data_IF_842350026225
#
_entry.id   IF_842350026225
#
_cell.length_a   1.000
_cell.length_b   1.000
_cell.length_c   1.000
_cell.angle_alpha   90.00
_cell.angle_beta   90.00
_cell.angle_gamma   90.00
#
_symmetry.space_group_name_H-M   'P 1'
#
loop_
_entity.id
_entity.type
_entity.pdbx_description
1 polymer ?
#
# COMPACT_ATOMS: atom_id res chain seq x y z
N UNK A 1 12.38 4.94 19.79
CA UNK A 1 12.34 5.92 21.39
C UNK A 1 13.25 6.00 22.30
N UNK A 2 13.60 4.65 22.73
CA UNK A 2 14.56 3.77 23.55
C UNK A 2 16.20 4.74 23.38
N UNK A 3 16.78 4.53 21.89
CA UNK A 3 17.99 4.95 21.69
C UNK A 3 17.68 6.45 21.70
N UNK A 4 16.71 7.63 22.17
CA UNK A 4 17.07 9.17 22.19
C UNK A 4 16.57 9.35 22.95
N UNK A 5 15.96 8.45 24.26
CA UNK A 5 16.36 8.61 25.54
C UNK A 5 17.50 8.51 26.18
N UNK A 6 18.07 7.20 25.54
CA UNK A 6 19.68 6.95 26.22
C UNK A 6 20.52 8.27 25.67
N UNK A 7 19.88 8.72 24.55
CA UNK A 7 21.11 9.42 24.15
C UNK A 7 20.79 10.95 24.61
N UNK A 8 19.92 11.44 25.31
CA UNK A 8 19.60 12.29 26.10
C UNK A 8 20.51 12.68 27.58
N UNK A 9 20.31 11.48 27.82
CA UNK A 9 20.75 11.11 29.18
C UNK A 9 22.47 11.59 29.39
N UNK A 10 22.78 10.46 28.04
CA UNK A 10 24.27 10.63 27.67
C UNK A 10 25.15 12.20 27.86
N UNK A 11 24.20 12.58 26.51
CA UNK A 11 24.87 14.21 26.44
C UNK A 11 24.25 14.97 28.02
N UNK A 12 23.09 14.72 28.69
CA UNK A 12 23.44 15.55 29.97
C UNK A 12 24.28 15.01 31.09
N UNK A 13 24.90 13.98 31.45
CA UNK A 13 25.75 13.33 31.82
C UNK A 13 27.14 13.76 31.43
N UNK A 14 27.31 14.08 30.24
CA UNK A 14 28.73 13.72 29.81
C UNK A 14 28.77 15.51 30.04
N UNK A 15 27.90 16.16 30.06
CA UNK A 15 28.08 17.92 30.36
C UNK A 15 27.95 17.97 31.63
N UNK A 16 27.66 17.30 32.57
CA UNK A 16 27.71 17.70 33.86
C UNK A 16 29.58 17.00 34.07
N UNK A 17 29.68 15.73 33.74
CA UNK A 17 31.13 15.79 33.91
C UNK A 17 32.14 16.37 33.45
N UNK A 18 31.96 17.25 31.87
CA UNK A 18 33.05 18.22 31.65
C UNK A 18 32.78 19.62 32.51
N UNK A 19 31.86 19.56 32.87
CA UNK A 19 31.71 21.34 33.92
C UNK A 19 33.01 20.63 35.25
N UNK A 20 32.33 19.88 36.14
CA UNK A 20 33.19 19.48 36.93
C UNK A 20 34.54 19.26 36.70
N UNK A 21 35.37 18.57 35.55
CA UNK A 21 36.49 18.20 35.25
C UNK A 21 37.07 19.80 34.73
N UNK A 22 36.32 20.69 34.08
CA UNK A 22 37.23 22.07 33.69
C UNK A 22 36.95 23.18 34.82
N UNK A 23 36.28 22.88 35.74
CA UNK A 23 36.15 23.48 37.12
C UNK A 23 37.43 23.86 38.01
N UNK A 24 38.34 22.97 37.63
CA UNK A 24 39.85 23.21 38.04
C UNK A 24 41.03 23.81 37.03
N UNK A 25 40.55 24.05 35.91
CA UNK A 25 41.21 24.69 35.10
C UNK A 25 41.16 26.31 35.37
N UNK A 26 42.59 27.00 34.68
CA UNK A 26 42.50 28.67 34.47
C UNK A 26 43.21 28.93 33.32
N UNK A 27 41.89 29.28 32.16
CA UNK A 27 40.67 29.81 32.43
C UNK A 27 39.51 28.42 32.41
N UNK A 28 38.43 29.10 33.53
CA UNK A 28 37.50 27.97 33.24
C UNK A 28 37.03 27.35 32.47
N UNK A 29 37.30 27.23 31.09
CA UNK A 29 36.41 26.64 29.93
C UNK A 29 37.22 25.43 29.08
N UNK A 30 36.02 24.71 29.00
CA UNK A 30 36.69 23.61 28.04
C UNK A 30 37.12 23.78 27.12
N UNK A 31 38.26 23.05 26.70
CA UNK A 31 39.36 23.57 25.21
C UNK A 31 38.12 22.81 24.26
N UNK A 32 38.65 24.00 23.24
CA UNK A 32 37.77 23.62 21.75
C UNK A 32 37.95 22.35 21.71
N UNK A 33 38.64 20.83 21.31
CA UNK A 33 37.99 19.62 21.37
C UNK A 33 37.19 18.78 22.41
N UNK A 34 36.92 19.77 23.96
CA UNK A 34 35.89 19.28 24.57
C UNK A 34 34.06 19.61 23.97
N UNK A 35 34.32 20.84 23.99
CA UNK A 35 33.06 21.57 23.23
C UNK A 35 33.07 20.91 21.74
N UNK A 36 33.58 20.16 20.91
CA UNK A 36 33.59 19.93 19.98
C UNK A 36 33.04 18.47 20.30
N UNK A 37 33.47 17.17 21.33
CA UNK A 37 32.95 16.42 22.08
C UNK A 37 31.32 16.32 21.96
N UNK A 38 30.54 17.68 22.63
CA UNK A 38 29.06 17.18 23.02
C UNK A 38 28.64 17.16 21.31
N UNK A 39 29.13 17.39 20.24
CA UNK A 39 28.38 17.40 19.03
C UNK A 39 28.28 16.02 18.50
N UNK A 40 29.13 15.16 19.50
CA UNK A 40 28.86 13.63 18.67
C UNK A 40 27.90 13.06 18.82
N UNK A 41 26.98 13.38 19.78
CA UNK A 41 25.46 12.73 20.47
C UNK A 41 24.59 12.91 19.26
N UNK A 42 24.88 14.34 19.13
CA UNK A 42 24.21 15.37 18.01
C UNK A 42 23.95 14.51 16.35
N UNK A 43 25.80 14.51 16.28
CA UNK A 43 25.89 13.39 15.20
C UNK A 43 25.10 12.33 15.03
N UNK A 44 25.04 11.53 16.09
CA UNK A 44 24.42 9.94 16.38
C UNK A 44 23.48 10.13 16.01
N UNK A 45 22.38 11.12 16.50
CA UNK A 45 21.28 10.86 16.93
C UNK A 45 20.67 11.44 14.91
N UNK A 46 21.21 12.22 14.73
CA UNK A 46 21.24 12.44 13.19
C UNK A 46 21.51 11.43 12.37
N UNK A 47 22.48 10.81 12.51
CA UNK A 47 22.98 9.09 12.19
C UNK A 47 21.96 8.48 11.83
N UNK A 48 21.43 7.87 12.72
CA UNK A 48 20.34 7.01 13.39
C UNK A 48 18.74 7.51 12.39
N UNK A 49 18.47 8.90 12.83
CA UNK A 49 17.72 9.56 12.02
C UNK A 49 17.43 9.60 10.93
N UNK A 50 18.35 8.81 9.73
CA UNK A 50 18.86 8.67 8.10
C UNK A 50 17.65 7.67 8.37
N UNK A 51 16.70 7.94 7.56
CA UNK A 51 15.30 7.15 7.09
C UNK A 51 16.24 5.94 6.41
N UNK A 52 16.89 5.20 6.40
CA UNK A 52 17.42 4.01 5.54
C UNK A 52 16.70 2.63 5.16
N UNK A 53 15.33 3.22 5.90
CA UNK A 53 14.39 1.94 5.78
C UNK A 53 13.85 1.90 4.03
N UNK A 54 13.95 0.87 3.73
CA UNK A 54 13.42 0.77 2.27
C UNK A 54 11.79 0.62 1.60
N UNK A 55 11.23 1.82 1.19
CA UNK A 55 10.07 2.28 1.29
C UNK A 55 9.21 1.55 0.14
N UNK A 56 7.99 0.96 0.50
CA UNK A 56 7.29 0.25 -0.54
C UNK A 56 7.03 1.43 -1.46
N UNK A 57 6.87 1.11 -3.00
CA UNK A 57 6.74 2.16 -3.50
C UNK A 57 5.23 1.79 -3.98
N UNK A 58 4.14 3.24 -3.86
CA UNK A 58 3.05 3.13 -4.14
C UNK A 58 2.61 2.57 -5.58
N UNK A 59 2.12 1.55 -5.86
CA UNK A 59 1.22 1.07 -6.51
C UNK A 59 0.19 2.14 -7.52
N UNK A 60 0.59 1.65 -9.16
CA UNK A 60 0.04 3.44 -9.50
C UNK A 60 -1.27 2.80 -9.76
N UNK A 61 -2.61 4.24 -9.95
CA UNK A 61 -3.65 3.36 -9.70
C UNK A 61 -3.86 3.03 -11.75
N UNK A 62 -4.81 1.97 -11.47
CA UNK A 62 -5.33 1.44 -13.05
C UNK A 62 -6.05 2.51 -13.56
N UNK A 63 -6.23 3.44 -15.03
CA UNK A 63 -6.72 4.08 -15.59
C UNK A 63 -8.18 3.80 -15.53
N UNK A 64 -8.64 2.40 -16.06
CA UNK A 64 -10.13 2.29 -15.67
C UNK A 64 -10.80 2.64 -14.86
N UNK A 65 -10.01 2.46 -13.38
CA UNK A 65 -10.69 2.40 -11.91
C UNK A 65 -10.90 4.64 -12.14
N UNK A 66 -10.21 5.12 -12.44
CA UNK A 66 -10.79 6.79 -12.62
C UNK A 66 -11.79 6.91 -13.55
N UNK A 67 -12.23 6.03 -14.80
CA UNK A 67 -13.05 6.52 -15.68
C UNK A 67 -14.11 5.94 -15.61
N UNK A 68 -14.09 4.50 -14.92
CA UNK A 68 -15.34 3.73 -15.00
C UNK A 68 -16.52 3.54 -13.64
N UNK A 69 -17.36 3.99 -14.07
CA UNK A 69 -18.87 4.51 -12.96
C UNK A 69 -19.02 2.82 -12.30
N UNK A 70 -18.53 2.81 -10.77
CA UNK A 70 -19.03 1.59 -9.97
C UNK A 70 -20.45 1.60 -9.99
N UNK A 71 -20.90 0.31 -9.24
CA UNK A 71 -20.40 -0.68 -8.43
C UNK A 71 -18.68 -1.48 -9.49
N UNK A 72 -18.06 -1.68 -9.03
CA UNK A 72 -17.21 -2.28 -9.42
C UNK A 72 -16.68 -3.69 -9.30
N UNK A 73 -16.49 -4.26 -9.82
CA UNK A 73 -15.16 -5.53 -9.09
C UNK A 73 -14.07 -5.65 -9.95
N UNK A 74 -12.82 -5.80 -9.47
CA UNK A 74 -11.51 -5.75 -9.84
C UNK A 74 -10.93 -7.01 -9.44
N UNK A 75 -10.41 -7.94 -11.05
CA UNK A 75 -9.98 -9.12 -10.84
C UNK A 75 -8.38 -8.46 -11.43
N UNK A 76 -7.59 -9.56 -10.75
CA UNK A 76 -7.88 -10.54 -9.76
C UNK A 76 -8.21 -10.15 -8.58
N UNK A 77 -8.76 -10.81 -7.53
CA UNK A 77 -9.30 -10.54 -6.50
C UNK A 77 -8.54 -11.61 -5.38
N UNK A 78 -7.46 -11.33 -4.50
CA UNK A 78 -7.17 -11.87 -3.62
C UNK A 78 -6.92 -10.78 -2.43
N UNK A 79 -6.43 -11.33 -1.07
CA UNK A 79 -5.99 -10.50 0.23
C UNK A 79 -5.53 -9.68 -0.27
N UNK A 80 -4.11 -9.61 -0.77
CA UNK A 80 -3.12 -8.67 -1.16
C UNK A 80 -3.73 -7.69 -2.13
N UNK A 81 -3.67 -8.17 -3.00
CA UNK A 81 -4.20 -7.73 -4.25
C UNK A 81 -5.42 -6.58 -4.22
N UNK A 82 -6.39 -6.81 -3.24
CA UNK A 82 -7.63 -6.14 -2.89
C UNK A 82 -7.35 -4.58 -2.18
N UNK A 83 -6.28 -5.00 -1.26
CA UNK A 83 -6.04 -4.28 -0.59
C UNK A 83 -5.17 -2.68 -1.37
N UNK A 84 -4.46 -2.54 -2.43
CA UNK A 84 -4.31 -1.84 -3.82
C UNK A 84 -5.62 -1.18 -3.94
N UNK A 85 -6.66 -2.13 -4.66
CA UNK A 85 -8.16 -1.79 -5.04
C UNK A 85 -9.01 -0.56 -3.89
N UNK A 86 -8.75 -0.86 -2.69
CA UNK A 86 -9.21 0.13 -1.94
C UNK A 86 -8.53 0.82 -2.35
N UNK A 87 -7.12 0.93 -1.96
CA UNK A 87 -6.42 2.21 -2.14
C UNK A 87 -6.52 3.15 -3.07
N UNK A 88 -6.96 2.64 -4.16
CA UNK A 88 -7.33 3.33 -5.94
C UNK A 88 -8.72 3.99 -5.75
N UNK A 89 -9.33 3.32 -4.53
CA UNK A 89 -10.61 3.84 -4.53
C UNK A 89 -10.95 4.95 -4.10
N UNK A 90 -9.62 5.35 -3.29
CA UNK A 90 -9.81 6.69 -2.37
C UNK A 90 -9.68 7.98 -3.27
N UNK A 91 -9.82 7.59 -4.44
CA UNK A 91 -9.39 9.03 -5.65
C UNK A 91 -10.74 9.40 -5.89
N UNK A 92 -11.71 8.80 -5.71
CA UNK A 92 -13.23 8.84 -5.73
C UNK A 92 -13.95 8.50 -4.93
N UNK A 93 -13.54 7.24 -4.20
CA UNK A 93 -14.45 6.69 -3.29
C UNK A 93 -15.83 6.25 -3.99
N UNK A 94 -15.32 5.22 -5.53
CA UNK A 94 -16.27 4.81 -6.12
C UNK A 94 -16.61 3.39 -5.31
N UNK A 95 -17.80 2.86 -5.44
CA UNK A 95 -18.10 1.84 -5.12
C UNK A 95 -17.31 0.74 -5.68
N UNK A 96 -16.87 -0.74 -4.75
CA UNK A 96 -16.35 -1.65 -5.42
C UNK A 96 -16.47 -2.91 -4.19
N UNK A 97 -16.83 -3.80 -4.92
CA UNK A 97 -17.58 -4.95 -4.25
C UNK A 97 -16.11 -6.44 -3.80
N UNK A 98 -14.98 -5.48 -4.30
CA UNK A 98 -13.74 -6.63 -3.78
C UNK A 98 -12.86 -5.52 -2.62
N UNK A 99 -12.42 -5.59 -1.41
CA UNK A 99 -11.62 -5.16 -0.61
C UNK A 99 -10.51 -6.50 0.23
N UNK A 100 -9.26 -5.89 0.81
CA UNK A 100 -8.76 -6.78 1.70
C UNK A 100 -9.07 -6.04 2.87
N UNK A 101 -9.06 -6.58 4.18
CA UNK A 101 -9.11 -6.66 5.54
C UNK A 101 -8.97 -7.77 6.14
N UNK A 102 -8.18 -7.64 8.04
CA UNK A 102 -7.72 -8.55 8.42
C UNK A 102 -8.81 -9.93 8.57
N UNK A 103 -9.91 -9.93 8.06
CA UNK A 103 -10.49 -11.37 7.57
C UNK A 103 -11.39 -10.97 6.40
N UNK A 104 -11.54 -12.11 5.83
CA UNK A 104 -12.78 -12.52 4.60
C UNK A 104 -14.09 -12.92 4.85
N UNK A 105 -14.98 -11.47 4.47
CA UNK A 105 -16.00 -11.79 4.98
C UNK A 105 -16.93 -13.09 4.11
N UNK A 106 -17.87 -13.84 4.47
CA UNK A 106 -18.29 -14.75 3.62
C UNK A 106 -18.92 -14.45 2.38
N UNK A 107 -19.30 -13.71 1.61
CA UNK A 107 -20.08 -13.09 0.85
C UNK A 107 -18.82 -12.72 0.02
N UNK A 108 -17.80 -12.39 -0.25
CA UNK A 108 -16.13 -11.98 -0.57
C UNK A 108 -15.72 -13.49 -0.89
N UNK A 109 -15.92 -14.21 0.22
CA UNK A 109 -14.96 -15.59 -0.54
C UNK A 109 -16.18 -16.12 -1.73
N UNK A 110 -17.55 -16.02 -0.88
CA UNK A 110 -18.43 -16.53 -2.33
C UNK A 110 -18.31 -16.34 -3.70
N UNK A 111 -18.22 -14.54 -3.51
CA UNK A 111 -18.68 -13.73 -5.31
C UNK A 111 -16.77 -13.98 -5.38
N UNK A 112 -15.94 -14.33 -4.90
CA UNK A 112 -14.52 -14.80 -5.53
C UNK A 112 -14.70 -16.35 -5.69
N UNK A 113 -15.57 -17.07 -5.32
CA UNK A 113 -15.78 -18.52 -5.47
C UNK A 113 -16.25 -18.91 -6.90
N UNK A 114 -17.46 -17.74 -6.93
CA UNK A 114 -18.14 -17.79 -8.48
C UNK A 114 -17.77 -17.05 -9.71
N UNK A 115 -17.00 -15.83 -9.14
CA UNK A 115 -16.10 -15.26 -10.31
C UNK A 115 -14.77 -16.15 -10.91
N UNK A 116 -14.53 -17.03 -10.28
CA UNK A 116 -13.33 -17.88 -10.87
C UNK A 116 -13.32 -18.31 -12.17
N UNK A 117 -14.81 -18.31 -12.53
CA UNK A 117 -15.05 -18.71 -14.44
C UNK A 117 -14.96 -17.50 -15.11
N UNK A 118 -14.99 -16.54 -14.63
CA UNK A 118 -15.65 -15.21 -15.57
C UNK A 118 -15.07 -15.14 -16.51
N UNK A 119 -15.37 -14.38 -17.74
CA UNK A 119 -16.80 -14.28 -17.73
C UNK A 119 -17.51 -15.83 -18.42
N UNK A 120 -18.65 -16.06 -17.56
CA UNK A 120 -19.32 -16.73 -17.76
C UNK A 120 -21.44 -16.49 -17.42
N UNK A 121 -21.98 -17.24 -18.34
CA UNK A 121 -23.32 -17.05 -17.71
C UNK A 121 -23.56 -16.74 -16.00
N UNK A 122 -23.43 -17.63 -15.45
CA UNK A 122 -23.37 -17.69 -14.20
C UNK A 122 -23.12 -16.86 -13.18
N UNK A 123 -21.42 -16.56 -13.49
CA UNK A 123 -20.79 -15.65 -12.81
C UNK A 123 -21.30 -13.88 -13.23
N UNK A 124 -21.74 -13.50 -14.29
CA UNK A 124 -22.20 -12.78 -14.81
C UNK A 124 -23.75 -12.51 -14.27
N UNK A 125 -24.81 -12.89 -14.25
CA UNK A 125 -26.12 -13.12 -13.69
C UNK A 125 -25.70 -12.80 -11.95
N UNK A 126 -24.52 -13.71 -11.54
CA UNK A 126 -24.68 -13.31 -10.08
C UNK A 126 -24.28 -12.09 -9.74
N UNK A 127 -23.10 -10.95 -10.83
CA UNK A 127 -22.69 -10.19 -10.09
C UNK A 127 -23.96 -9.06 -10.49
N UNK A 128 -24.12 -9.26 -11.72
CA UNK A 128 -25.70 -8.32 -11.83
C UNK A 128 -27.29 -8.48 -10.73
N UNK A 129 -27.21 -9.60 -10.41
CA UNK A 129 -27.79 -9.38 -9.48
C UNK A 129 -27.07 -8.55 -7.88
N UNK A 130 -26.52 -8.51 -8.05
CA UNK A 130 -25.41 -7.80 -6.61
C UNK A 130 -25.16 -5.85 -6.88
N UNK A 131 -25.58 -5.96 -8.23
CA UNK A 131 -25.62 -4.49 -8.79
C UNK A 131 -24.46 -3.84 -9.39
N UNK A 132 -22.87 -4.90 -9.64
CA UNK A 132 -22.41 -5.02 -10.65
C UNK A 132 -22.28 -4.36 -11.57
N UNK A 133 -21.61 -3.29 -12.15
CA UNK A 133 -22.06 -2.73 -13.61
C UNK A 133 -20.78 -3.22 -14.24
N UNK A 134 -19.42 -3.20 -13.63
CA UNK A 134 -18.19 -3.49 -14.72
C UNK A 134 -17.48 -4.43 -13.88
N UNK A 135 -16.59 -5.15 -14.62
CA UNK A 135 -15.39 -5.46 -14.08
C UNK A 135 -13.98 -5.58 -14.74
N UNK A 136 -13.47 -4.82 -13.91
CA UNK A 136 -11.79 -4.76 -14.52
C UNK A 136 -10.88 -5.86 -14.25
N UNK A 137 -10.60 -6.38 -15.39
CA UNK A 137 -9.43 -7.23 -14.97
C UNK A 137 -8.22 -6.43 -14.93
N UNK A 138 -7.09 -6.35 -14.32
CA UNK A 138 -5.37 -6.11 -14.27
C UNK A 138 -4.40 -7.39 -14.95
N UNK A 139 -3.98 -7.47 -16.30
CA UNK A 139 -3.74 -8.17 -17.07
C UNK A 139 -2.10 -8.87 -16.59
N UNK A 140 -1.73 -7.22 -15.54
CA UNK A 140 -0.42 -7.41 -15.52
C UNK A 140 -0.10 -8.34 -13.92
N UNK A 141 -1.18 -8.09 -13.23
CA UNK A 141 -1.58 -9.55 -12.25
C UNK A 141 -2.17 -10.72 -12.59
N UNK A 142 -2.70 -10.84 -13.61
CA UNK A 142 -3.73 -12.01 -14.20
C UNK A 142 -2.18 -13.15 -14.43
N UNK A 143 -1.34 -13.00 -14.64
CA UNK A 143 -0.23 -14.21 -15.00
C UNK A 143 0.12 -15.12 -14.38
N UNK A 144 -0.45 -16.27 -14.11
CA UNK A 144 -0.02 -17.29 -13.25
C UNK A 144 -1.15 -17.79 -12.02
N UNK A 145 -2.68 -16.63 -12.37
CA UNK A 145 -3.69 -16.73 -11.63
C UNK A 145 -4.66 -17.44 -12.61
N UNK A 146 -6.37 -17.86 -11.73
CA UNK A 146 -7.34 -18.43 -12.54
C UNK A 146 -7.87 -17.51 -13.70
N UNK A 147 -7.44 -16.30 -13.23
CA UNK A 147 -7.74 -15.06 -14.48
C UNK A 147 -7.12 -14.91 -15.34
N UNK A 148 -6.20 -15.61 -15.90
CA UNK A 148 -4.88 -15.43 -16.76
C UNK A 148 -5.92 -15.33 -18.06
N UNK A 149 -6.64 -16.29 -18.44
CA UNK A 149 -7.01 -16.31 -20.09
C UNK A 149 -8.50 -15.56 -20.09
N UNK A 150 -8.99 -14.32 -18.82
CA UNK A 150 -10.45 -13.94 -18.91
C UNK A 150 -10.11 -13.21 -19.79
N UNK A 151 -9.17 -12.70 -20.34
CA UNK A 151 -8.95 -11.52 -21.28
C UNK A 151 -9.00 -11.93 -22.75
N UNK A 152 -9.46 -13.04 -22.99
CA UNK A 152 -9.22 -14.16 -24.23
C UNK A 152 -10.71 -14.63 -24.01
N UNK A 153 -11.66 -14.91 -23.05
CA UNK A 153 -12.37 -15.92 -23.40
C UNK A 153 -13.52 -14.74 -24.03
N UNK A 154 -14.73 -15.69 -24.76
CA UNK A 154 -15.32 -15.07 -25.68
C UNK A 154 -16.52 -14.49 -24.81
N UNK A 155 -17.09 -13.53 -25.35
CA UNK A 155 -18.27 -12.60 -24.61
C UNK A 155 -19.59 -12.53 -25.30
N UNK A 156 -19.65 -13.13 -26.80
CA UNK A 156 -20.71 -12.58 -27.57
C UNK A 156 -21.94 -13.50 -27.17
N UNK A 157 -21.96 -14.67 -26.20
CA UNK A 157 -23.21 -14.65 -25.38
C UNK A 157 -23.84 -14.58 -24.37
N UNK A 158 -22.93 -13.68 -23.79
CA UNK A 158 -22.89 -12.98 -22.37
C UNK A 158 -23.98 -11.62 -21.98
N UNK A 159 -24.27 -11.17 -23.49
CA UNK A 159 -24.58 -9.64 -23.37
C UNK A 159 -24.32 -8.95 -22.48
N UNK A 160 -22.47 -9.29 -22.89
CA UNK A 160 -21.78 -8.04 -21.98
C UNK A 160 -20.74 -7.26 -23.12
N UNK A 161 -20.16 -6.32 -22.47
CA UNK A 161 -19.13 -5.55 -23.75
C UNK A 161 -17.95 -5.87 -23.25
N UNK A 162 -16.81 -5.86 -23.93
CA UNK A 162 -15.34 -6.03 -23.72
C UNK A 162 -14.70 -4.72 -24.34
N UNK A 163 -14.12 -4.05 -23.22
CA UNK A 163 -13.24 -2.91 -23.70
C UNK A 163 -12.12 -2.92 -23.55
N UNK A 164 -11.13 -2.57 -23.58
CA UNK A 164 -9.47 -2.82 -23.70
C UNK A 164 -8.85 -1.24 -23.48
N UNK A 165 -8.34 -1.00 -22.50
CA UNK A 165 -7.78 0.55 -21.78
C UNK A 165 -6.18 0.31 -21.13
N UNK A 166 -5.10 0.66 -21.88
CA UNK A 166 -4.12 0.26 -21.46
C UNK A 166 -3.82 -1.13 -21.42
N UNK A 167 -3.51 -1.17 -19.80
CA UNK A 167 -2.94 -2.73 -19.15
C UNK A 167 -4.36 -3.62 -18.55
N UNK A 168 -5.81 -2.99 -18.91
CA UNK A 168 -6.89 -3.65 -18.06
C UNK A 168 -7.91 -3.53 -19.19
N UNK A 169 -8.71 -4.60 -18.66
CA UNK A 169 -9.82 -4.93 -19.59
C UNK A 169 -10.97 -4.50 -18.72
N UNK A 170 -12.17 -4.27 -19.80
CA UNK A 170 -13.11 -3.69 -18.58
C UNK A 170 -14.08 -4.28 -19.51
N UNK A 171 -14.92 -4.96 -18.38
CA UNK A 171 -16.37 -6.22 -18.81
C UNK A 171 -17.52 -5.16 -18.11
N UNK A 172 -18.32 -4.64 -19.13
CA UNK A 172 -19.28 -3.65 -18.43
C UNK A 172 -20.17 -4.91 -18.76
N UNK A 173 -21.08 -4.91 -17.74
CA UNK A 173 -22.09 -5.84 -17.59
C UNK A 173 -23.84 -5.41 -17.60
#
# INVERSE_FOLDING_TARGET
LFLGVLAAGAVSAFAERVRAISAEWVPPRPGLWLRLATLLPVILVLVEGLNATPHPVVPRQPEAMRVVDGPLLVLPSDQNTDQNVMLWSTTAFQPIVNGGSGFTPRSLAEMRQVTESFPDAVSVAYLRERGVRAVILLRDRAKGTKWEEVANRSVESLDIQREELGSTVIFRL
#
